data_IF_449706243207
#
_entry.id   IF_449706243207
#
_cell.length_a   1.000
_cell.length_b   1.000
_cell.length_c   1.000
_cell.angle_alpha   90.00
_cell.angle_beta   90.00
_cell.angle_gamma   90.00
#
_symmetry.space_group_name_H-M   'P 1'
#
loop_
_entity.id
_entity.type
_entity.pdbx_description
1 polymer ?
#
# COMPACT_ATOMS: atom_id res chain seq x y z
N UNK A 1 -7.73 -23.76 57.69
CA UNK A 1 -8.59 -24.49 56.36
C UNK A 1 -8.19 -23.68 55.39
N UNK A 2 -8.18 -24.30 54.19
CA UNK A 2 -7.65 -23.22 53.15
C UNK A 2 -8.57 -22.74 52.24
N UNK A 3 -8.95 -21.12 52.64
CA UNK A 3 -9.44 -20.63 51.81
C UNK A 3 -9.94 -21.16 49.97
N UNK A 4 -8.37 -20.96 49.42
CA UNK A 4 -8.40 -21.80 47.98
C UNK A 4 -8.79 -22.71 47.94
N UNK A 5 -9.06 -23.94 48.69
CA UNK A 5 -9.69 -25.09 48.68
C UNK A 5 -10.88 -25.40 48.83
N UNK A 6 -11.66 -24.26 48.87
CA UNK A 6 -13.32 -24.17 49.78
C UNK A 6 -13.35 -23.53 48.15
N UNK A 7 -12.69 -22.45 47.85
CA UNK A 7 -13.29 -21.89 46.24
C UNK A 7 -13.22 -22.88 45.17
N UNK A 8 -11.89 -24.03 45.29
CA UNK A 8 -11.76 -25.00 43.80
C UNK A 8 -12.73 -25.76 44.21
N UNK A 9 -13.72 -26.29 45.26
CA UNK A 9 -14.45 -27.29 45.54
C UNK A 9 -15.81 -26.47 45.05
N UNK A 10 -15.57 -25.46 44.81
CA UNK A 10 -16.89 -25.08 44.54
C UNK A 10 -17.59 -24.59 42.95
N UNK A 11 -16.13 -24.04 42.74
CA UNK A 11 -16.16 -24.04 41.47
C UNK A 11 -16.77 -25.44 40.71
N UNK A 12 -16.10 -26.84 41.07
CA UNK A 12 -16.64 -27.80 40.24
C UNK A 12 -18.22 -28.38 40.60
N UNK A 13 -18.63 -27.76 41.69
CA UNK A 13 -20.36 -28.22 41.93
C UNK A 13 -20.88 -27.85 40.87
N UNK A 14 -20.30 -26.03 40.25
CA UNK A 14 -21.69 -25.78 39.35
C UNK A 14 -20.35 -25.70 38.12
N UNK A 15 -20.02 -26.97 37.12
CA UNK A 15 -19.79 -27.12 36.60
C UNK A 15 -20.08 -26.55 35.28
N UNK A 16 -21.37 -26.61 35.23
CA UNK A 16 -22.09 -25.42 33.94
C UNK A 16 -21.65 -23.59 33.74
N UNK A 17 -21.94 -23.03 34.89
CA UNK A 17 -22.09 -21.81 35.33
C UNK A 17 -20.28 -21.35 35.11
N UNK A 18 -19.29 -22.32 35.92
CA UNK A 18 -18.10 -22.27 35.78
C UNK A 18 -17.35 -21.83 33.87
N UNK A 19 -18.07 -22.90 33.43
CA UNK A 19 -17.32 -23.19 32.20
C UNK A 19 -17.43 -22.27 31.50
N UNK A 20 -19.38 -21.30 31.79
CA UNK A 20 -19.33 -20.57 30.98
C UNK A 20 -18.86 -19.33 31.21
N UNK A 21 -18.94 -19.12 32.55
CA UNK A 21 -17.32 -18.16 33.11
C UNK A 21 -16.20 -17.84 32.41
N UNK A 22 -15.85 -19.36 32.72
CA UNK A 22 -14.18 -18.83 31.63
C UNK A 22 -14.46 -18.98 30.51
N UNK A 23 -15.54 -19.61 29.38
CA UNK A 23 -15.40 -19.17 28.27
C UNK A 23 -15.81 -17.42 27.78
N UNK A 24 -16.70 -17.19 28.57
CA UNK A 24 -17.04 -15.53 28.75
C UNK A 24 -15.49 -14.95 28.66
N UNK A 25 -14.45 -14.93 29.68
CA UNK A 25 -13.27 -14.23 30.07
C UNK A 25 -12.30 -14.85 29.11
N UNK A 26 -12.34 -15.80 28.04
CA UNK A 26 -11.47 -16.72 27.34
C UNK A 26 -11.94 -15.62 25.91
N UNK A 27 -13.23 -15.80 25.57
CA UNK A 27 -13.62 -14.91 24.43
C UNK A 27 -13.52 -13.24 24.58
N UNK A 28 -13.38 -13.10 25.74
CA UNK A 28 -12.89 -11.36 25.84
C UNK A 28 -11.38 -10.90 25.72
N UNK A 29 -10.60 -12.03 25.91
CA UNK A 29 -9.42 -11.73 26.08
C UNK A 29 -8.88 -12.34 24.50
N UNK A 30 -9.73 -12.99 24.22
CA UNK A 30 -9.09 -13.75 22.71
C UNK A 30 -9.43 -11.94 21.43
N UNK A 31 -11.23 -11.42 22.25
CA UNK A 31 -11.14 -10.27 21.42
C UNK A 31 -10.27 -8.86 21.43
N UNK A 32 -9.65 -8.83 22.73
CA UNK A 32 -8.85 -7.96 22.96
C UNK A 32 -7.57 -8.17 21.90
N UNK A 33 -7.02 -9.48 22.16
CA UNK A 33 -5.97 -9.47 21.51
C UNK A 33 -5.88 -9.10 20.10
N UNK A 34 -6.97 -9.90 19.61
CA UNK A 34 -7.31 -9.31 17.96
C UNK A 34 -7.48 -8.39 17.60
N UNK A 35 -8.64 -7.44 18.60
CA UNK A 35 -8.44 -5.97 18.59
C UNK A 35 -6.79 -5.24 18.49
N UNK A 36 -6.00 -5.87 19.76
CA UNK A 36 -4.44 -4.96 19.77
C UNK A 36 -3.79 -5.26 18.48
N UNK A 37 -3.79 -6.84 17.92
CA UNK A 37 -3.13 -7.00 16.87
C UNK A 37 -3.50 -6.59 15.32
N UNK A 38 -5.21 -5.82 15.17
CA UNK A 38 -5.31 -5.18 14.06
C UNK A 38 -4.74 -3.77 14.46
N UNK A 39 -5.36 -3.25 15.38
CA UNK A 39 -4.12 -1.83 15.62
C UNK A 39 -2.44 -1.87 15.47
N UNK A 40 -2.20 -2.50 15.71
CA UNK A 40 -0.28 -2.92 15.63
C UNK A 40 -0.40 -2.61 14.36
N UNK A 41 -1.11 -3.86 13.78
CA UNK A 41 -0.58 -3.71 11.88
C UNK A 41 -0.94 -2.85 11.10
N UNK A 42 -1.90 -1.93 11.60
CA UNK A 42 -2.37 -0.36 10.82
C UNK A 42 -1.05 0.39 11.76
N UNK A 43 -0.37 0.49 12.90
CA UNK A 43 0.50 1.32 12.55
C UNK A 43 1.86 1.24 12.78
N UNK A 44 2.42 -0.28 11.85
CA UNK A 44 3.13 -0.81 11.34
C UNK A 44 3.27 -0.27 10.01
N UNK A 45 2.01 -0.44 8.84
CA UNK A 45 2.25 0.39 8.31
C UNK A 45 2.74 1.58 8.13
N UNK A 46 1.93 2.43 8.69
CA UNK A 46 2.35 4.01 9.36
C UNK A 46 3.59 4.48 9.67
N UNK A 47 4.60 3.14 10.72
CA UNK A 47 5.93 3.00 10.77
C UNK A 47 6.74 2.65 9.70
N UNK A 48 6.58 2.06 9.11
CA UNK A 48 7.44 1.55 7.42
C UNK A 48 7.07 2.51 6.22
N UNK A 49 5.70 3.58 6.72
CA UNK A 49 6.36 4.94 5.61
C UNK A 49 7.40 5.77 6.22
N UNK A 50 8.28 6.54 5.30
CA UNK A 50 9.19 7.36 5.64
C UNK A 50 8.64 9.05 6.44
N UNK A 51 9.00 8.65 7.64
CA UNK A 51 8.45 10.37 8.23
C UNK A 51 8.53 11.23 7.86
N UNK A 52 9.62 11.40 6.74
CA UNK A 52 10.43 12.74 6.00
C UNK A 52 9.63 12.38 4.40
N UNK A 53 8.70 11.80 4.39
CA UNK A 53 7.38 11.79 3.11
C UNK A 53 6.38 12.35 3.56
N UNK A 54 5.58 13.45 2.85
CA UNK A 54 4.35 14.00 2.97
C UNK A 54 3.79 14.12 1.26
N UNK A 55 2.43 13.74 1.88
CA UNK A 55 1.88 13.64 0.22
C UNK A 55 0.68 14.60 0.17
N UNK A 56 1.02 15.14 -0.29
CA UNK A 56 0.13 16.40 -0.90
C UNK A 56 -1.12 16.26 -2.00
N UNK A 57 -2.31 16.23 -1.45
CA UNK A 57 -3.60 15.89 -2.79
C UNK A 57 -4.79 16.76 -2.74
N UNK A 58 -5.48 16.52 -3.63
CA UNK A 58 -6.36 17.61 -3.55
C UNK A 58 -7.55 17.10 -2.63
N UNK A 59 -7.84 18.61 -1.73
CA UNK A 59 -8.67 17.98 -0.66
C UNK A 59 -10.13 17.36 -1.00
N UNK A 60 -10.64 17.73 -2.41
CA UNK A 60 -11.94 17.03 -2.85
C UNK A 60 -12.25 15.86 -2.90
N UNK A 61 -11.08 16.06 -4.02
CA UNK A 61 -10.65 13.68 -4.17
C UNK A 61 -9.43 13.76 -5.04
N UNK A 62 -9.09 12.28 -4.65
CA UNK A 62 -7.61 11.29 -4.93
C UNK A 62 -7.88 11.32 -6.30
N UNK A 63 -8.49 11.38 -7.29
CA UNK A 63 -7.92 11.82 -9.02
C UNK A 63 -8.11 13.02 -9.32
N UNK A 64 -8.36 13.88 -8.90
CA UNK A 64 -8.22 15.01 -9.02
C UNK A 64 -7.04 15.49 -9.13
N UNK A 65 -6.04 16.18 -10.18
CA UNK A 65 -4.90 16.06 -10.10
C UNK A 65 -5.42 18.02 -9.48
N UNK A 66 -3.59 18.13 -8.30
CA UNK A 66 -3.12 19.34 -8.48
C UNK A 66 -2.73 20.02 -9.68
N UNK A 67 -3.11 21.35 -9.60
CA UNK A 67 -2.08 22.08 -10.95
C UNK A 67 -1.00 22.18 -10.42
N UNK A 68 0.14 22.02 -11.71
CA UNK A 68 1.50 21.67 -11.51
C UNK A 68 2.39 23.22 -10.85
N UNK A 69 2.04 24.49 -10.74
CA UNK A 69 1.98 24.91 -10.48
C UNK A 69 2.80 25.06 -8.68
N UNK A 70 1.94 24.38 -7.95
CA UNK A 70 1.76 24.19 -6.54
C UNK A 70 3.27 23.20 -6.31
N UNK A 71 3.52 22.28 -7.36
CA UNK A 71 5.09 21.78 -7.56
C UNK A 71 5.93 22.71 -6.95
N UNK A 72 6.31 23.56 -7.77
CA UNK A 72 6.94 25.31 -7.62
C UNK A 72 6.75 26.21 -6.33
N UNK A 73 5.70 26.03 -5.96
CA UNK A 73 5.49 26.59 -4.69
C UNK A 73 5.89 25.83 -3.41
N UNK A 74 5.68 24.43 -4.07
CA UNK A 74 6.15 23.30 -2.64
C UNK A 74 7.52 23.83 -2.19
N UNK A 75 8.00 23.63 -3.36
CA UNK A 75 9.48 23.12 -3.49
C UNK A 75 10.33 24.60 -2.96
N UNK A 76 10.06 25.61 -2.79
CA UNK A 76 10.32 27.21 -2.27
C UNK A 76 9.84 27.16 -1.02
N UNK A 77 9.35 26.04 -0.41
CA UNK A 77 8.85 25.93 1.58
C UNK A 77 10.39 25.59 1.83
N UNK A 78 11.12 25.73 3.16
CA UNK A 78 12.02 25.87 3.83
C UNK A 78 12.09 24.21 4.69
N UNK A 79 13.52 23.75 4.18
CA UNK A 79 13.24 21.76 4.34
C UNK A 79 13.00 20.89 3.66
N UNK A 80 11.75 21.19 2.66
CA UNK A 80 11.76 20.73 1.23
C UNK A 80 12.81 20.12 0.45
N UNK A 81 13.61 19.02 0.93
CA UNK A 81 14.74 18.56 0.11
C UNK A 81 13.82 18.08 -1.65
N UNK A 82 13.17 17.53 -1.90
CA UNK A 82 12.60 17.49 -3.38
C UNK A 82 11.39 16.84 -3.53
N UNK A 83 10.41 17.68 -4.72
CA UNK A 83 8.75 17.56 -5.16
C UNK A 83 8.98 16.67 -5.88
N UNK A 84 8.56 15.46 -5.93
CA UNK A 84 7.64 14.49 -6.87
C UNK A 84 6.19 14.96 -7.55
N UNK A 85 5.69 14.83 -8.67
CA UNK A 85 4.13 14.74 -8.85
C UNK A 85 4.13 13.22 -9.61
N UNK A 86 2.83 12.76 -8.58
CA UNK A 86 1.75 11.76 -9.35
C UNK A 86 0.70 11.69 -9.75
N UNK A 87 0.14 11.26 -10.95
CA UNK A 87 -1.59 11.46 -10.97
C UNK A 87 -1.92 9.93 -10.68
N UNK A 88 -3.25 9.74 -10.24
CA UNK A 88 -4.01 9.14 -10.71
C UNK A 88 -4.05 8.78 -12.12
N UNK A 89 -3.64 7.61 -12.82
CA UNK A 89 -4.20 7.28 -14.47
C UNK A 89 -5.66 6.46 -14.24
N UNK A 90 -5.99 5.79 -13.55
CA UNK A 90 -6.70 4.72 -13.38
C UNK A 90 -7.17 4.36 -14.27
N UNK A 91 -6.42 3.50 -15.10
CA UNK A 91 -6.58 2.45 -16.44
C UNK A 91 -6.94 0.79 -15.68
N UNK A 92 -8.15 0.59 -16.69
CA UNK A 92 -8.18 -0.87 -16.34
C UNK A 92 -7.84 -2.00 -17.55
N UNK A 93 -7.11 -3.15 -16.80
CA UNK A 93 -6.60 -3.97 -17.29
C UNK A 93 -7.32 -5.67 -17.27
N UNK A 94 -7.31 -5.83 -18.68
CA UNK A 94 -8.93 -6.60 -19.19
C UNK A 94 -10.27 -6.44 -18.64
N UNK A 95 -10.60 -5.97 -17.41
CA UNK A 95 -12.07 -5.40 -17.33
C UNK A 95 -11.83 -5.16 -15.32
N UNK A 96 -13.28 -4.41 -14.98
CA UNK A 96 -13.16 -3.96 -13.90
C UNK A 96 -12.99 -5.05 -12.55
N UNK A 97 -12.95 -6.52 -12.55
CA UNK A 97 -12.76 -6.89 -11.73
C UNK A 97 -11.38 -7.40 -11.55
N UNK A 98 -10.28 -6.94 -12.74
CA UNK A 98 -8.75 -6.76 -12.83
C UNK A 98 -8.16 -5.65 -12.29
N UNK A 99 -8.84 -4.38 -11.32
CA UNK A 99 -8.31 -3.49 -10.51
C UNK A 99 -7.21 -3.88 -10.05
N UNK A 100 -6.54 -2.82 -10.25
CA UNK A 100 -5.10 -2.62 -9.37
C UNK A 100 -5.29 -0.99 -9.65
N UNK A 101 -4.45 -0.40 -8.44
CA UNK A 101 -4.25 0.93 -8.80
C UNK A 101 -2.66 1.13 -9.61
N UNK A 102 -2.87 2.20 -10.53
CA UNK A 102 -1.77 2.91 -11.31
C UNK A 102 -2.13 4.28 -11.33
N UNK A 103 -0.71 4.77 -11.42
CA UNK A 103 0.11 6.22 -11.43
C UNK A 103 0.59 6.78 -12.45
N UNK A 104 0.67 7.37 -13.25
CA UNK A 104 1.67 8.46 -13.74
C UNK A 104 2.49 9.47 -12.86
N UNK A 105 3.75 8.94 -12.81
CA UNK A 105 4.69 9.60 -12.44
C UNK A 105 5.64 10.17 -13.13
N UNK A 106 6.12 11.25 -12.70
CA UNK A 106 7.25 11.80 -13.36
C UNK A 106 8.99 11.17 -12.70
N UNK A 107 9.63 10.16 -13.44
CA UNK A 107 10.36 8.91 -12.95
C UNK A 107 11.49 9.59 -12.35
N UNK A 108 12.18 10.50 -12.93
CA UNK A 108 13.29 10.93 -11.76
C UNK A 108 13.25 11.85 -10.63
N UNK A 109 12.43 12.24 -10.42
CA UNK A 109 11.89 12.64 -8.86
C UNK A 109 11.37 12.22 -8.10
N UNK A 110 10.12 10.98 -8.96
CA UNK A 110 9.72 9.84 -7.98
C UNK A 110 10.35 8.86 -7.23
N UNK A 111 11.42 8.67 -8.45
CA UNK A 111 12.71 7.26 -8.26
C UNK A 111 13.42 7.88 -6.77
N UNK A 112 13.94 9.59 -7.01
CA UNK A 112 14.68 9.94 -6.23
C UNK A 112 14.36 10.30 -4.72
N UNK A 113 12.55 10.01 -4.67
CA UNK A 113 12.04 10.46 -3.29
C UNK A 113 12.00 8.92 -2.53
N UNK A 114 11.73 7.45 -3.31
CA UNK A 114 11.27 6.15 -3.16
C UNK A 114 12.86 5.77 -3.37
N UNK A 115 13.81 5.99 -2.57
CA UNK A 115 15.11 5.04 -2.98
C UNK A 115 14.59 3.93 -3.13
N UNK A 116 13.70 3.07 -2.13
CA UNK A 116 12.83 1.73 -2.16
C UNK A 116 12.91 0.79 -3.01
N UNK A 117 12.55 1.79 -4.39
CA UNK A 117 12.25 0.97 -5.64
C UNK A 117 13.39 1.28 -6.19
N UNK A 118 13.99 0.09 -6.17
CA UNK A 118 15.64 -0.19 -7.10
C UNK A 118 15.13 -0.88 -8.07
N UNK A 119 15.62 0.13 -9.31
CA UNK A 119 15.46 -0.46 -10.72
C UNK A 119 17.27 0.01 -11.41
N UNK A 120 17.55 -1.31 -11.75
CA UNK A 120 18.79 -1.68 -12.45
C UNK A 120 18.89 -0.22 -13.17
N UNK A 121 20.63 -0.39 -12.94
CA UNK A 121 21.01 1.19 -14.24
C UNK A 121 20.36 1.28 -15.14
N UNK A 122 21.05 0.19 -16.14
CA UNK A 122 20.60 -0.27 -17.65
C UNK A 122 19.03 -0.14 -18.23
N UNK A 123 18.00 -0.35 -16.97
CA UNK A 123 16.26 -0.33 -17.43
C UNK A 123 16.30 0.66 -16.92
N UNK A 124 16.99 1.85 -15.71
CA UNK A 124 16.52 3.24 -15.58
C UNK A 124 16.93 4.15 -16.28
N UNK A 125 17.71 3.89 -17.44
CA UNK A 125 17.77 4.66 -18.52
C UNK A 125 16.74 4.56 -19.57
N UNK A 126 16.53 3.47 -19.61
CA UNK A 126 15.32 3.06 -20.54
C UNK A 126 13.92 3.50 -20.11
N UNK A 127 13.46 3.40 -18.85
CA UNK A 127 12.53 4.01 -18.16
C UNK A 127 12.29 5.56 -18.37
N UNK A 128 13.47 6.02 -18.09
CA UNK A 128 13.42 7.47 -18.22
C UNK A 128 13.36 8.43 -19.84
N UNK A 129 14.02 7.43 -20.69
CA UNK A 129 13.91 8.02 -22.32
C UNK A 129 12.52 7.75 -22.59
N UNK A 130 11.54 6.41 -22.27
CA UNK A 130 10.28 6.05 -23.23
C UNK A 130 9.71 6.58 -22.27
N UNK A 131 8.29 7.05 -22.48
CA UNK A 131 7.11 7.65 -21.93
C UNK A 131 5.72 6.42 -21.98
N UNK A 132 6.13 5.49 -22.21
CA UNK A 132 5.63 4.34 -22.40
C UNK A 132 5.96 2.89 -21.68
N UNK A 133 7.04 3.43 -20.64
CA UNK A 133 7.52 2.38 -19.87
C UNK A 133 6.70 2.32 -18.44
N UNK A 134 6.33 1.39 -18.05
CA UNK A 134 5.82 1.24 -17.12
C UNK A 134 6.66 0.43 -15.84
N UNK A 135 6.62 0.39 -14.48
CA UNK A 135 7.29 -0.39 -13.86
C UNK A 135 5.96 -0.66 -13.16
N UNK A 136 5.45 -2.63 -12.32
CA UNK A 136 4.94 -3.01 -11.91
C UNK A 136 5.15 -3.77 -10.50
N UNK A 137 4.76 -3.96 -9.62
CA UNK A 137 5.16 -4.85 -8.33
C UNK A 137 5.37 -5.89 -8.78
N UNK A 138 6.31 -6.98 -7.87
CA UNK A 138 6.02 -8.43 -8.18
C UNK A 138 4.98 -8.92 -8.13
N UNK A 139 3.85 -8.61 -6.79
CA UNK A 139 3.02 -9.57 -6.90
C UNK A 139 1.96 -9.40 -7.71
N UNK A 140 2.04 -8.30 -8.71
CA UNK A 140 0.97 -7.58 -9.74
C UNK A 140 1.47 -8.35 -10.64
N UNK A 141 2.53 -8.42 -11.02
CA UNK A 141 3.79 -9.20 -12.23
C UNK A 141 3.02 -10.96 -12.32
N UNK A 142 3.37 -11.70 -11.08
CA UNK A 142 3.01 -12.88 -10.85
C UNK A 142 1.60 -13.35 -10.81
N UNK A 143 0.95 -12.55 -10.65
CA UNK A 143 -0.75 -13.03 -10.96
C UNK A 143 -1.12 -13.07 -12.13
N UNK A 144 -0.15 -12.04 -13.36
CA UNK A 144 -0.30 -11.77 -14.49
C UNK A 144 0.35 -12.41 -15.28
N UNK A 145 1.43 -12.93 -14.95
CA UNK A 145 2.17 -13.78 -15.97
C UNK A 145 3.14 -12.36 -16.61
N UNK A 146 3.06 -11.38 -15.89
CA UNK A 146 3.97 -10.41 -16.62
C UNK A 146 5.62 -10.53 -16.53
N UNK A 147 6.47 -10.35 -17.61
CA UNK A 147 7.71 -10.03 -17.42
C UNK A 147 8.18 -8.95 -18.21
N UNK A 148 9.69 -8.66 -18.12
CA UNK A 148 10.13 -7.12 -18.78
C UNK A 148 10.17 -7.36 -20.04
N UNK A 149 10.03 -6.36 -20.72
CA UNK A 149 9.70 -6.49 -22.12
C UNK A 149 8.43 -6.48 -22.58
N UNK A 150 7.03 -7.16 -22.03
CA UNK A 150 5.99 -7.46 -21.77
C UNK A 150 4.88 -5.97 -22.17
N UNK A 151 4.24 -5.73 -23.30
CA UNK A 151 3.48 -4.86 -23.23
C UNK A 151 2.21 -4.85 -22.80
N UNK A 152 1.50 -4.12 -21.60
CA UNK A 152 0.57 -4.00 -21.25
C UNK A 152 -0.54 -3.05 -21.39
N UNK A 153 -1.71 -3.24 -21.65
CA UNK A 153 -2.66 -2.32 -22.77
C UNK A 153 -3.75 -1.87 -21.22
N UNK A 154 -3.61 -0.62 -21.04
CA UNK A 154 -5.01 -0.20 -19.92
C UNK A 154 -5.73 0.29 -21.01
N UNK A 155 -7.01 0.34 -20.40
CA UNK A 155 -8.22 1.12 -21.14
C UNK A 155 -8.60 2.05 -19.97
N UNK A 156 -7.78 3.66 -20.54
CA UNK A 156 -8.01 4.55 -19.52
C UNK A 156 -9.29 4.87 -19.27
N UNK A 157 -9.83 5.50 -17.59
CA UNK A 157 -11.03 5.87 -17.87
C UNK A 157 -11.05 7.14 -17.57
N UNK A 158 -9.78 7.78 -16.80
CA UNK A 158 -9.87 9.61 -16.57
C UNK A 158 -9.67 10.08 -17.52
N UNK A 159 -8.70 9.27 -18.56
CA UNK A 159 -7.41 9.59 -19.80
C UNK A 159 -8.29 8.74 -20.52
N UNK A 160 -9.58 8.87 -21.81
CA UNK A 160 -10.10 8.14 -22.88
C UNK A 160 -9.21 7.49 -24.00
N UNK A 161 -9.31 6.37 -23.77
CA UNK A 161 -8.11 5.43 -24.52
C UNK A 161 -7.66 3.79 -24.62
N UNK A 162 -6.69 3.47 -25.51
CA UNK A 162 -6.23 2.28 -25.06
C UNK A 162 -4.89 3.11 -25.05
N UNK A 163 -4.55 2.58 -24.13
CA UNK A 163 -3.18 2.92 -23.30
C UNK A 163 -2.12 1.80 -23.44
N UNK A 164 -0.95 1.42 -24.11
CA UNK A 164 0.06 0.61 -24.76
C UNK A 164 1.22 1.46 -23.60
N UNK A 165 1.75 -0.18 -22.37
CA UNK A 165 2.43 0.30 -21.91
C UNK A 165 3.63 -1.27 -21.99
N UNK A 166 5.31 -0.54 -21.89
CA UNK A 166 6.06 -1.51 -22.27
C UNK A 166 6.48 -2.07 -20.54
N UNK A 167 6.65 -2.81 -19.95
CA UNK A 167 6.97 -3.53 -18.79
C UNK A 167 8.51 -3.21 -19.40
N UNK A 168 9.44 -2.03 -17.96
CA UNK A 168 10.33 -1.95 -18.03
C UNK A 168 11.61 -2.63 -16.45
N UNK A 169 10.28 -2.46 -15.85
CA UNK A 169 11.02 -3.10 -14.32
C UNK A 169 9.78 -3.93 -13.77
N UNK A 170 10.77 -4.61 -12.86
CA UNK A 170 9.66 -5.94 -11.87
C UNK A 170 11.04 -5.55 -10.72
N UNK A 171 10.32 -5.53 -9.30
CA UNK A 171 11.43 -5.83 -8.57
C UNK A 171 11.69 -7.48 -8.46
N UNK A 172 12.73 -7.78 -8.34
CA UNK A 172 13.40 -8.74 -7.66
C UNK A 172 12.47 -9.47 -6.70
N UNK A 173 13.03 -11.05 -6.77
CA UNK A 173 11.94 -11.59 -5.67
C UNK A 173 13.52 -11.26 -3.94
N UNK A 174 12.76 -10.75 -3.38
CA UNK A 174 13.66 -10.42 -2.12
C UNK A 174 13.63 -11.86 -1.18
#
# INVERSE_FOLDING_TARGET
MNILKMIFKNMFRHKLRTSLTILGVAIAILAFGLLRTVISAWYAVVEASSASRLVVRNAVSLPLPLPLSYREKIRQIEGVKAVSYGTWFGGIYIDEKHFFANYAVEPRTYLAIYPEIVIPQDQREAFYRDRKSAAAGRKLADRYGWQVGNTVTLRGTIYPGKWEFVLRHLPGKG
#
